data_IF_964503158644
#
_entry.id   IF_964503158644
#
_cell.length_a   1.000
_cell.length_b   1.000
_cell.length_c   1.000
_cell.angle_alpha   90.00
_cell.angle_beta   90.00
_cell.angle_gamma   90.00
#
_symmetry.space_group_name_H-M   'P 1'
#
loop_
_entity.id
_entity.type
_entity.pdbx_description
1 polymer ?
#
# COMPACT_ATOMS: atom_id res chain seq x y z
N UNK A 1 20.20 7.76 -3.68
CA UNK A 1 19.17 7.76 -3.47
C UNK A 1 18.81 8.67 -2.18
N UNK A 2 18.48 9.82 -2.77
CA UNK A 2 17.65 10.80 -2.08
C UNK A 2 16.27 10.83 -1.56
N UNK A 3 15.97 10.20 -0.38
CA UNK A 3 14.64 10.26 0.38
C UNK A 3 13.38 11.23 0.18
N UNK A 4 14.60 12.28 -0.85
CA UNK A 4 12.75 13.62 -1.10
C UNK A 4 13.39 13.32 -2.66
N UNK A 5 13.50 12.04 -3.62
CA UNK A 5 13.35 12.29 -4.82
C UNK A 5 11.84 12.21 -5.00
N UNK A 6 10.87 12.83 -6.08
CA UNK A 6 9.93 12.75 -6.20
C UNK A 6 9.50 11.12 -6.44
N UNK A 7 10.15 10.26 -7.00
CA UNK A 7 9.82 8.72 -7.47
C UNK A 7 9.81 8.22 -5.79
N UNK A 8 10.36 8.67 -5.02
CA UNK A 8 10.79 7.80 -3.79
C UNK A 8 9.35 8.09 -3.31
N UNK A 9 8.58 9.43 -3.39
CA UNK A 9 7.63 9.96 -2.50
C UNK A 9 6.28 9.39 -3.12
N UNK A 10 6.07 9.35 -4.31
CA UNK A 10 5.01 8.88 -5.11
C UNK A 10 4.47 7.93 -3.84
N UNK A 11 5.03 6.68 -3.30
CA UNK A 11 3.79 5.75 -2.05
C UNK A 11 3.05 6.79 -1.30
N UNK A 12 4.35 7.49 -1.06
CA UNK A 12 3.04 7.67 0.08
C UNK A 12 2.95 8.99 0.28
N UNK A 13 2.95 10.14 -0.89
CA UNK A 13 2.02 10.97 -1.69
C UNK A 13 0.80 10.34 -1.48
N UNK A 14 0.68 9.22 -2.68
CA UNK A 14 -0.73 8.64 -2.75
C UNK A 14 -1.47 8.26 -1.65
N UNK A 15 -0.56 7.24 -0.39
CA UNK A 15 -1.30 6.58 1.04
C UNK A 15 -1.54 8.00 1.42
N UNK A 16 -0.88 9.09 1.67
CA UNK A 16 -1.77 10.32 2.04
C UNK A 16 -2.70 10.36 1.83
N UNK A 17 -3.01 11.04 0.22
CA UNK A 17 -4.84 11.23 -0.51
C UNK A 17 -5.60 10.32 -0.39
N UNK A 18 -5.06 9.05 -0.16
CA UNK A 18 -6.06 7.96 0.07
C UNK A 18 -6.52 7.86 1.41
N UNK A 19 -5.46 8.27 2.29
CA UNK A 19 -5.89 8.45 3.96
C UNK A 19 -6.48 9.63 4.13
N UNK A 20 -6.47 10.80 3.27
CA UNK A 20 -7.27 12.03 3.68
C UNK A 20 -8.82 11.76 2.93
N UNK A 21 -8.83 11.05 1.86
CA UNK A 21 -10.13 10.45 1.25
C UNK A 21 -11.01 9.54 2.05
N UNK A 22 -10.41 8.74 3.02
CA UNK A 22 -10.70 8.00 3.86
C UNK A 22 -11.47 9.05 5.26
N UNK A 23 -10.80 9.98 5.50
CA UNK A 23 -10.94 10.61 6.51
C UNK A 23 -12.31 11.96 6.56
N UNK A 24 -12.47 11.96 5.04
CA UNK A 24 -12.95 13.53 4.45
C UNK A 24 -14.15 12.86 3.67
N UNK A 25 -14.22 11.59 2.72
CA UNK A 25 -15.07 11.69 2.41
C UNK A 25 -16.26 10.55 2.47
N UNK A 26 -17.29 10.51 1.90
CA UNK A 26 -18.12 9.46 2.30
C UNK A 26 -18.14 8.00 1.55
N UNK A 27 -17.29 7.87 0.63
CA UNK A 27 -16.47 6.66 0.18
C UNK A 27 -15.66 5.90 0.95
N UNK A 28 -15.87 5.61 2.02
CA UNK A 28 -14.98 5.36 3.32
C UNK A 28 -14.39 3.90 2.49
N UNK A 29 -15.26 3.24 2.17
CA UNK A 29 -14.62 1.39 1.84
C UNK A 29 -13.95 1.82 0.82
N UNK A 30 -14.41 2.17 -0.55
CA UNK A 30 -13.61 2.84 -1.50
C UNK A 30 -12.16 3.06 -1.11
N UNK A 31 -11.89 4.20 -0.36
CA UNK A 31 -10.16 4.54 -0.21
C UNK A 31 -9.82 3.55 0.83
N UNK A 32 -10.31 2.47 1.81
CA UNK A 32 -10.03 1.46 2.57
C UNK A 32 -9.29 0.40 1.43
N UNK A 33 -10.11 0.06 0.56
CA UNK A 33 -9.85 -1.01 -0.67
C UNK A 33 -8.60 -0.31 -1.74
N UNK A 34 -8.66 0.73 -1.69
CA UNK A 34 -7.59 1.31 -2.67
C UNK A 34 -6.20 1.29 -2.00
N UNK A 35 -6.73 1.81 -0.17
CA UNK A 35 -5.25 1.58 0.88
C UNK A 35 -4.56 0.46 0.92
N UNK A 36 -5.68 -0.68 0.72
CA UNK A 36 -5.51 -2.23 0.55
C UNK A 36 -4.48 -2.67 -0.47
N UNK A 37 -5.43 -2.06 -1.96
CA UNK A 37 -4.75 -2.75 -3.10
C UNK A 37 -3.26 -1.92 -3.08
N UNK A 38 -2.89 -1.15 -2.46
CA UNK A 38 -1.62 -0.08 -2.78
C UNK A 38 -0.68 -0.79 -1.50
N UNK A 39 -0.82 -0.74 -0.51
CA UNK A 39 -0.23 -1.96 0.13
C UNK A 39 0.22 -2.63 0.40
N UNK A 40 -0.27 -3.91 -0.64
CA UNK A 40 -0.10 -4.78 -1.60
C UNK A 40 1.05 -4.89 -2.32
N UNK A 41 0.08 -4.12 -3.50
CA UNK A 41 1.18 -3.79 -4.61
C UNK A 41 2.60 -2.92 -4.07
N UNK A 42 2.73 -2.15 -3.17
CA UNK A 42 4.22 -2.07 -2.40
C UNK A 42 4.31 -3.00 -1.79
N UNK A 43 4.18 -4.15 -1.38
CA UNK A 43 4.87 -5.30 -0.37
C UNK A 43 5.30 -5.94 -1.84
N UNK A 44 4.12 -6.21 -2.12
CA UNK A 44 4.36 -7.81 -3.32
C UNK A 44 5.49 -7.34 -4.59
N UNK A 45 5.01 -6.00 -5.16
CA UNK A 45 5.55 -5.34 -6.38
C UNK A 45 6.99 -4.97 -6.14
N UNK A 46 6.77 -3.79 -5.30
CA UNK A 46 7.66 -2.88 -4.83
C UNK A 46 8.54 -3.56 -3.67
N UNK A 47 8.11 -4.77 -3.17
CA UNK A 47 8.88 -4.70 -1.84
C UNK A 47 9.49 -6.73 -2.05
N UNK A 48 9.14 -7.15 -2.62
CA UNK A 48 9.32 -8.25 -3.17
C UNK A 48 9.58 -8.71 -4.19
N UNK A 49 9.08 -8.41 -5.65
CA UNK A 49 8.87 -8.96 -6.79
C UNK A 49 10.58 -7.99 -7.46
N UNK A 50 10.41 -6.83 -6.85
CA UNK A 50 11.83 -5.75 -7.29
C UNK A 50 12.59 -6.02 -7.08
N UNK A 51 13.16 -6.96 -6.08
CA UNK A 51 14.57 -7.37 -5.57
C UNK A 51 14.36 -8.59 -6.23
N UNK A 52 13.86 -9.48 -7.18
CA UNK A 52 14.42 -10.93 -7.10
C UNK A 52 14.98 -10.69 -8.82
N UNK A 53 15.64 -11.31 -9.07
CA UNK A 53 16.77 -11.38 -10.57
C UNK A 53 15.71 -12.56 -11.43
N UNK A 54 14.61 -11.96 -11.38
CA UNK A 54 13.74 -12.54 -12.82
C UNK A 54 13.80 -12.07 -13.82
N UNK A 55 14.21 -13.30 -14.80
CA UNK A 55 14.51 -13.33 -16.32
C UNK A 55 13.48 -12.00 -16.97
N UNK A 56 12.18 -12.14 -16.83
CA UNK A 56 11.31 -10.96 -17.30
C UNK A 56 11.36 -9.56 -17.06
N UNK A 57 12.08 -9.26 -15.55
CA UNK A 57 12.18 -7.97 -15.76
C UNK A 57 13.47 -7.07 -15.36
N UNK A 58 13.97 -5.55 -15.50
CA UNK A 58 15.45 -5.50 -15.58
C UNK A 58 15.46 -5.72 -13.78
N UNK A 59 16.51 -6.41 -13.89
CA UNK A 59 17.11 -6.66 -12.62
C UNK A 59 18.51 -5.50 -12.52
N UNK A 60 18.17 -4.62 -12.60
CA UNK A 60 18.96 -2.85 -12.22
C UNK A 60 18.63 -2.09 -11.96
N UNK A 61 19.15 -1.11 -11.39
CA UNK A 61 20.19 -1.51 -11.18
C UNK A 61 21.08 -2.48 -10.08
N UNK A 62 22.35 -2.54 -9.81
CA UNK A 62 22.98 -3.50 -9.18
C UNK A 62 22.44 -3.61 -8.19
N UNK A 63 21.84 -4.42 -7.25
CA UNK A 63 21.47 -4.60 -6.08
C UNK A 63 22.79 -4.70 -5.04
N UNK A 64 22.61 -3.84 -3.67
CA UNK A 64 23.81 -3.40 -3.19
C UNK A 64 22.72 -3.89 -1.49
N UNK A 65 23.53 -4.19 -0.87
CA UNK A 65 22.94 -4.19 0.62
C UNK A 65 21.57 -3.10 1.29
N UNK A 66 22.34 -2.06 1.10
CA UNK A 66 21.74 -0.29 0.96
C UNK A 66 19.76 -0.56 0.70
N UNK A 67 20.15 -1.41 -0.76
CA UNK A 67 18.84 -1.91 -1.60
C UNK A 67 18.25 -2.79 -0.99
N UNK A 68 18.57 -3.92 -0.63
CA UNK A 68 17.78 -5.02 0.35
C UNK A 68 17.28 -4.10 1.33
N UNK A 69 18.25 -3.38 2.47
CA UNK A 69 17.51 -3.09 3.30
C UNK A 69 16.47 -1.67 3.52
N UNK A 70 16.58 -1.06 2.17
CA UNK A 70 15.08 0.00 2.12
C UNK A 70 14.33 -1.27 1.68
N UNK A 71 14.74 -1.72 0.87
CA UNK A 71 13.04 -2.65 0.90
C UNK A 71 12.74 -3.69 1.66
N UNK A 72 13.27 -3.93 2.61
CA UNK A 72 13.02 -4.08 3.74
C UNK A 72 11.97 -4.01 5.01
N UNK A 73 12.79 -2.11 4.43
CA UNK A 73 11.69 -1.86 5.76
C UNK A 73 10.69 -0.90 5.24
N UNK A 74 10.83 -0.88 3.69
CA UNK A 74 9.24 -0.27 2.69
C UNK A 74 8.31 -1.54 2.92
N UNK A 75 8.73 -3.01 2.75
CA UNK A 75 7.99 -3.57 3.11
C UNK A 75 7.16 -3.91 4.20
N UNK A 76 7.86 -3.63 5.40
CA UNK A 76 7.37 -3.81 6.80
C UNK A 76 6.20 -2.63 7.12
N UNK A 77 6.83 -1.69 6.72
CA UNK A 77 5.89 -0.43 6.49
C UNK A 77 4.39 -0.81 6.21
N UNK A 78 4.00 -1.38 5.67
CA UNK A 78 3.11 -1.79 4.56
C UNK A 78 2.17 -2.65 5.08
N UNK A 79 2.81 -4.03 6.35
CA UNK A 79 2.29 -4.76 7.02
C UNK A 79 1.33 -4.43 7.55
N UNK A 80 1.16 -3.29 8.57
CA UNK A 80 0.22 -2.49 9.33
C UNK A 80 -0.82 -1.84 8.73
N UNK A 81 -0.88 -1.16 7.27
CA UNK A 81 -2.02 -0.39 6.47
C UNK A 81 -2.41 -1.76 6.21
N UNK A 82 -2.02 -2.94 5.78
CA UNK A 82 -2.67 -3.94 5.26
C UNK A 82 -3.71 -4.67 6.12
N UNK A 83 -2.73 -4.90 7.06
CA UNK A 83 -3.16 -5.71 8.27
C UNK A 83 -5.02 -4.86 9.07
N UNK A 84 -4.64 -3.73 9.07
CA UNK A 84 -6.04 -2.79 9.19
C UNK A 84 -7.13 -2.64 8.54
N UNK A 85 -6.65 -1.94 7.11
CA UNK A 85 -7.45 -1.94 5.80
C UNK A 85 -8.14 -3.09 5.55
N UNK A 86 -7.68 -4.40 5.43
CA UNK A 86 -8.12 -5.65 5.27
C UNK A 86 -9.24 -6.06 6.89
N UNK A 87 -8.74 -5.59 8.01
CA UNK A 87 -9.75 -6.15 8.94
C UNK A 87 -10.94 -4.56 8.76
N UNK A 88 -10.86 -3.39 8.33
CA UNK A 88 -11.91 -2.98 8.24
C UNK A 88 -12.39 -3.03 7.06
N UNK A 89 -12.04 -3.69 5.85
CA UNK A 89 -13.22 -4.51 4.72
C UNK A 89 -14.12 -5.63 5.00
N UNK A 90 -13.28 -6.50 5.96
CA UNK A 90 -14.45 -7.75 6.79
C UNK A 90 -15.66 -6.93 7.70
N UNK A 91 -15.18 -5.66 8.28
CA UNK A 91 -16.19 -5.30 9.24
C UNK A 91 -17.55 -4.75 8.50
N UNK A 92 -18.78 -5.40 8.82
CA UNK A 92 -19.81 -4.93 8.09
C UNK A 92 -20.45 -3.49 7.68
N UNK A 93 -20.47 -3.36 7.21
CA UNK A 93 -21.44 -1.41 6.66
C UNK A 93 -22.58 -1.57 7.80
N UNK A 94 -22.53 -0.09 8.71
CA UNK A 94 -23.89 -0.44 9.66
C UNK A 94 -24.43 0.72 8.71
N UNK A 95 -24.71 0.87 7.48
CA UNK A 95 -25.07 1.80 6.71
C UNK A 95 -25.89 1.19 5.69
N UNK A 96 -25.55 0.00 5.10
CA UNK A 96 -25.94 -0.87 4.14
C UNK A 96 -26.61 -1.79 5.06
N UNK A 97 -26.41 -2.18 6.29
CA UNK A 97 -27.32 -3.53 6.98
C UNK A 97 -28.30 -2.79 7.17
N UNK A 98 -28.23 -1.27 7.77
CA UNK A 98 -29.88 -0.88 8.60
C UNK A 98 -30.08 -0.04 7.19
N UNK A 99 -30.37 -0.36 6.33
CA UNK A 99 -30.77 -0.25 4.71
C UNK A 99 -32.02 -1.72 4.17
N UNK A 100 -30.99 -2.54 4.98
CA UNK A 100 -31.57 -4.02 4.26
C UNK A 100 -32.28 -4.49 5.56
N UNK A 101 -32.42 -4.37 6.53
CA UNK A 101 -33.12 -4.79 8.17
C UNK A 101 -34.63 -4.80 7.49
N UNK A 102 -35.57 -6.15 7.52
CA UNK A 102 -36.68 -6.25 7.40
C UNK A 102 -37.74 -5.11 8.33
#
# INVERSE_FOLDING_TARGET
>A
MTILSLENSIPGIVAALLFGAYLLSPFKRASVGLLLGSGLLNLVGGGIISVLPLNFLPFAPAQTLTHYLAHLFYSAAEIPLILITARLLREPDPNHDLKVAP
#
